data_IF_062367851440
#
_entry.id   IF_062367851440
#
_cell.length_a   1.000
_cell.length_b   1.000
_cell.length_c   1.000
_cell.angle_alpha   90.00
_cell.angle_beta   90.00
_cell.angle_gamma   90.00
#
_symmetry.space_group_name_H-M   'P 1'
#
loop_
_entity.id
_entity.type
_entity.pdbx_description
1 polymer ?
#
# COMPACT_ATOMS: atom_id res chain seq x y z
N UNK A 1 -11.17 5.15 13.91
CA UNK A 1 -11.43 6.59 13.92
C UNK A 1 -10.83 7.26 14.45
N UNK A 2 -9.83 7.60 14.90
CA UNK A 2 -8.70 8.48 15.10
C UNK A 2 -7.54 8.58 13.95
N UNK A 3 -7.09 7.97 13.08
CA UNK A 3 -6.25 8.25 12.10
C UNK A 3 -7.31 9.47 10.95
N UNK A 4 -8.51 8.71 10.55
CA UNK A 4 -9.42 9.93 10.32
C UNK A 4 -9.82 10.76 10.70
N UNK A 5 -9.46 11.19 11.78
CA UNK A 5 -9.94 12.27 12.63
C UNK A 5 -8.91 13.34 12.59
N UNK A 6 -7.63 12.92 12.33
CA UNK A 6 -6.14 13.59 12.58
C UNK A 6 -5.98 13.71 11.25
N UNK A 7 -6.58 13.53 10.02
CA UNK A 7 -6.26 14.07 8.71
C UNK A 7 -5.26 12.76 8.20
N UNK A 8 -4.68 11.95 8.69
CA UNK A 8 -3.69 11.31 8.44
C UNK A 8 -4.04 9.25 7.48
N UNK A 9 -5.67 9.52 7.08
CA UNK A 9 -6.14 8.46 6.60
C UNK A 9 -6.48 8.85 5.35
N UNK A 10 -5.96 8.14 3.78
CA UNK A 10 -6.23 8.42 2.63
C UNK A 10 -6.49 6.82 2.14
N UNK A 11 -7.42 6.99 1.37
CA UNK A 11 -8.26 5.59 0.50
C UNK A 11 -8.33 6.08 -0.86
N UNK A 12 -8.18 5.18 -1.54
CA UNK A 12 -8.08 4.76 -3.25
C UNK A 12 -8.84 3.97 -3.64
N UNK A 13 -10.35 4.03 -4.26
CA UNK A 13 -10.60 3.04 -5.01
C UNK A 13 -10.12 3.11 -6.23
N UNK A 14 -10.15 2.17 -7.37
CA UNK A 14 -10.07 2.17 -8.63
C UNK A 14 -10.93 2.88 -9.59
N UNK A 15 -10.36 3.33 -10.70
CA UNK A 15 -11.19 4.38 -11.51
C UNK A 15 -11.16 3.50 -12.79
N UNK A 16 -11.90 3.66 -13.83
CA UNK A 16 -11.99 3.15 -15.13
C UNK A 16 -11.06 4.14 -15.91
N UNK A 17 -10.08 3.93 -16.09
CA UNK A 17 -9.28 4.60 -16.83
C UNK A 17 -8.05 5.38 -16.12
N UNK A 18 -7.68 5.26 -14.85
CA UNK A 18 -7.32 5.50 -13.96
C UNK A 18 -7.04 4.85 -13.09
N UNK A 19 -5.68 3.69 -13.70
CA UNK A 19 -4.98 2.56 -12.79
C UNK A 19 -3.78 3.20 -11.74
N UNK A 20 -3.87 4.28 -11.61
CA UNK A 20 -2.30 4.92 -10.95
C UNK A 20 -3.03 5.97 -10.04
N UNK A 21 -2.37 6.06 -8.63
CA UNK A 21 -3.14 7.38 -7.81
C UNK A 21 -1.41 7.28 -7.33
N UNK A 22 -1.33 8.75 -6.45
CA UNK A 22 -0.42 9.00 -5.81
C UNK A 22 -0.93 9.64 -4.26
N UNK A 23 -0.88 8.74 -3.47
CA UNK A 23 -1.17 9.60 -1.82
C UNK A 23 0.15 9.84 -0.94
N UNK A 24 -0.19 11.61 -0.81
CA UNK A 24 0.89 12.49 0.14
C UNK A 24 0.80 12.29 1.52
N UNK A 25 1.74 12.23 2.02
CA UNK A 25 2.45 12.06 3.46
C UNK A 25 3.23 13.04 3.87
N UNK A 26 3.18 14.31 3.73
CA UNK A 26 4.16 15.07 4.11
C UNK A 26 5.52 14.76 2.95
N UNK A 27 7.08 14.57 3.99
CA UNK A 27 7.94 14.07 2.65
C UNK A 27 7.54 12.60 2.18
N UNK A 28 6.62 12.19 2.16
CA UNK A 28 6.49 10.63 1.76
C UNK A 28 5.57 10.81 0.46
N UNK A 29 5.24 10.08 -0.34
CA UNK A 29 4.51 9.59 -1.29
C UNK A 29 4.15 7.99 -1.41
N UNK A 30 2.97 7.93 -1.44
CA UNK A 30 2.41 6.56 -1.66
C UNK A 30 2.04 6.23 -3.24
N UNK A 31 2.58 5.40 -4.04
CA UNK A 31 2.35 5.53 -5.40
C UNK A 31 1.04 4.25 -5.15
N UNK A 32 -0.32 4.00 -5.88
CA UNK A 32 -0.73 2.84 -5.93
C UNK A 32 -0.92 2.76 -7.27
N UNK A 33 -0.77 1.57 -7.71
CA UNK A 33 -1.18 1.46 -8.91
C UNK A 33 -2.53 -0.25 -8.85
N UNK A 34 -3.28 -0.37 -10.12
CA UNK A 34 -3.90 -1.48 -9.93
C UNK A 34 -3.79 -1.97 -11.81
N UNK A 35 -3.92 -3.30 -11.39
CA UNK A 35 -3.50 -4.78 -12.27
C UNK A 35 -1.86 -4.51 -12.75
N UNK A 36 -0.94 -3.74 -12.13
CA UNK A 36 0.37 -4.41 -11.64
C UNK A 36 0.82 -5.56 -11.66
N UNK A 37 1.86 -6.35 -12.51
CA UNK A 37 1.94 -7.55 -12.36
C UNK A 37 2.70 -8.11 -10.87
N UNK A 38 2.38 -8.96 -10.24
CA UNK A 38 2.99 -9.58 -8.72
C UNK A 38 4.35 -9.43 -8.42
N UNK A 39 5.45 -9.92 -9.99
CA UNK A 39 6.36 -9.97 -9.89
C UNK A 39 6.67 -8.64 -10.87
N UNK A 40 8.49 -8.37 -11.04
CA UNK A 40 9.18 -7.25 -11.79
C UNK A 40 8.54 -5.98 -11.40
N UNK A 41 9.11 -5.07 -12.14
CA UNK A 41 8.81 -3.34 -12.02
C UNK A 41 7.48 -3.14 -12.54
N UNK A 42 6.26 -2.23 -12.17
CA UNK A 42 5.78 -1.31 -12.77
C UNK A 42 5.33 -1.16 -13.98
N UNK A 43 5.03 -1.10 -15.13
CA UNK A 43 4.64 -0.87 -16.48
C UNK A 43 4.32 0.62 -16.48
N UNK A 44 4.66 1.81 -17.43
CA UNK A 44 4.69 3.17 -17.06
C UNK A 44 3.01 3.03 -17.78
N UNK A 45 2.75 2.40 -18.53
CA UNK A 45 0.90 2.13 -18.78
C UNK A 45 0.75 0.45 -18.21
N UNK A 46 -0.54 0.41 -17.08
CA UNK A 46 -0.57 -0.21 -16.22
C UNK A 46 -2.36 -0.78 -17.27
N UNK A 47 -2.70 -1.86 -16.97
CA UNK A 47 -3.46 -2.10 -17.75
C UNK A 47 -5.36 -1.52 -16.61
N UNK A 48 -4.84 -1.20 -15.32
CA UNK A 48 -6.33 -1.57 -14.63
C UNK A 48 -6.36 -2.85 -13.69
N UNK A 49 -7.44 -3.38 -13.52
CA UNK A 49 -8.29 -4.73 -12.77
C UNK A 49 -9.01 -4.61 -13.64
N UNK A 50 -9.46 -6.01 -14.49
CA UNK A 50 -10.42 -5.92 -15.30
C UNK A 50 -11.55 -5.67 -14.73
N UNK A 51 -12.06 -5.90 -13.49
CA UNK A 51 -13.28 -5.39 -12.70
C UNK A 51 -13.14 -3.94 -11.84
N UNK A 52 -12.59 -3.24 -12.34
CA UNK A 52 -12.14 -2.23 -11.76
C UNK A 52 -12.48 -2.33 -9.86
N UNK A 53 -12.49 -3.27 -9.19
CA UNK A 53 -12.61 -3.48 -7.91
C UNK A 53 -11.01 -3.46 -6.94
N UNK A 54 -10.18 -3.05 -7.59
CA UNK A 54 -9.00 -2.63 -6.91
C UNK A 54 -9.48 -1.36 -5.62
N UNK A 55 -8.75 -1.38 -4.27
CA UNK A 55 -8.87 -0.58 -3.58
C UNK A 55 -8.21 -0.77 -2.47
N UNK A 56 -7.45 0.54 -1.55
CA UNK A 56 -6.10 0.48 -0.97
C UNK A 56 -6.93 1.67 0.09
N UNK A 57 -6.43 1.43 1.12
CA UNK A 57 -6.13 2.23 2.73
C UNK A 57 -5.27 2.54 3.10
N UNK A 58 -4.62 3.48 3.42
CA UNK A 58 -3.41 3.89 4.13
C UNK A 58 -3.50 5.02 5.28
N UNK A 59 -2.47 4.76 6.45
CA UNK A 59 -2.98 5.10 7.53
C UNK A 59 -1.26 5.82 7.72
N UNK A 60 -1.14 7.18 8.65
CA UNK A 60 0.39 7.55 8.88
C UNK A 60 0.01 7.45 10.43
N UNK A 61 0.32 6.15 11.31
CA UNK A 61 0.81 6.19 12.33
C UNK A 61 2.27 7.09 12.92
N UNK A 62 3.22 7.29 12.26
CA UNK A 62 3.88 8.03 12.52
C UNK A 62 4.60 9.16 11.48
N UNK A 63 5.90 9.45 11.33
CA UNK A 63 6.37 10.31 9.89
C UNK A 63 6.74 9.71 9.33
N UNK A 64 7.30 8.38 9.58
CA UNK A 64 7.70 7.40 8.51
C UNK A 64 7.02 6.02 8.94
N UNK A 65 5.83 6.02 9.25
CA UNK A 65 5.07 4.29 9.89
C UNK A 65 4.01 4.59 9.04
N UNK A 66 3.09 3.83 8.55
CA UNK A 66 2.43 3.30 7.55
C UNK A 66 1.40 2.26 8.06
N UNK A 67 0.00 1.98 8.08
CA UNK A 67 -0.64 1.04 8.21
C UNK A 67 -1.42 1.11 6.83
N UNK A 68 -1.19 -0.16 6.32
CA UNK A 68 -2.21 -0.18 4.78
C UNK A 68 -2.64 -1.88 5.13
N UNK A 69 -3.96 -1.08 4.05
CA UNK A 69 -4.46 -2.59 3.77
C UNK A 69 -5.44 -2.46 2.85
N UNK A 70 -6.40 -3.58 2.13
CA UNK A 70 -6.62 -3.53 0.45
C UNK A 70 -7.13 -4.45 -0.16
N UNK A 71 -7.04 -4.49 -1.52
CA UNK A 71 -7.18 -5.55 -2.34
C UNK A 71 -6.69 -4.81 -3.76
N UNK A 72 -6.23 -6.18 -4.54
CA UNK A 72 -6.50 -5.90 -6.02
C UNK A 72 -5.54 -5.20 -6.39
N UNK A 73 -4.62 -4.74 -5.45
CA UNK A 73 -3.72 -3.20 -5.79
C UNK A 73 -1.97 -3.37 -5.31
N UNK A 74 -1.00 -3.21 -5.94
CA UNK A 74 0.34 -2.56 -5.47
C UNK A 74 0.12 -1.60 -5.06
N UNK A 75 0.92 -1.01 -3.97
CA UNK A 75 1.59 0.10 -3.60
C UNK A 75 3.53 0.41 -3.25
N UNK A 76 3.56 1.38 -3.69
CA UNK A 76 4.76 1.74 -3.60
C UNK A 76 5.14 3.28 -2.37
N UNK A 77 6.57 3.24 -1.81
CA UNK A 77 6.73 4.57 -1.34
C UNK A 77 7.97 4.93 -1.48
N UNK A 78 8.11 6.45 -1.86
CA UNK A 78 8.83 7.46 -2.06
C UNK A 78 8.79 8.14 -0.98
N UNK A 79 10.31 8.56 -0.54
CA UNK A 79 10.90 9.86 0.07
C UNK A 79 10.69 11.15 -1.37
N UNK A 80 10.67 11.89 -0.72
CA UNK A 80 10.12 13.37 -1.86
C UNK A 80 10.45 14.95 -0.85
N UNK A 81 11.84 14.53 0.13
CA UNK A 81 12.00 15.57 0.88
C UNK A 81 13.40 16.11 -0.43
N UNK A 82 13.33 17.51 -0.03
CA UNK A 82 13.96 18.47 -0.37
C UNK A 82 15.69 18.81 0.08
N UNK A 83 16.14 17.17 0.10
CA UNK A 83 17.24 16.48 0.66
C UNK A 83 18.09 15.89 -0.06
N UNK A 84 19.77 15.35 0.20
CA UNK A 84 19.80 14.41 -0.62
C UNK A 84 19.97 12.67 -0.39
N UNK A 85 18.74 12.84 0.58
CA UNK A 85 18.51 11.39 0.89
C UNK A 85 17.71 10.96 0.55
N UNK A 86 17.52 9.53 0.21
CA UNK A 86 16.60 8.26 -0.36
C UNK A 86 15.61 7.76 1.09
N UNK A 87 14.56 7.21 0.67
CA UNK A 87 13.60 6.06 1.17
C UNK A 87 13.97 4.90 0.94
N UNK A 88 13.99 4.15 1.66
CA UNK A 88 13.65 2.26 1.90
C UNK A 88 12.65 1.92 2.84
N UNK A 89 11.90 1.01 2.84
CA UNK A 89 11.27 -0.14 3.16
C UNK A 89 12.32 -0.45 4.82
N UNK A 90 12.49 0.07 5.78
CA UNK A 90 13.34 -0.57 6.68
C UNK A 90 12.67 -1.70 7.58
N UNK A 91 11.50 -2.09 7.50
CA UNK A 91 10.56 -3.04 8.08
C UNK A 91 9.22 -3.48 7.58
N UNK A 92 8.99 -4.56 7.03
CA UNK A 92 7.06 -4.34 6.82
C UNK A 92 6.79 -5.40 7.48
N UNK A 93 5.65 -5.59 7.82
CA UNK A 93 5.23 -6.51 8.51
C UNK A 93 3.37 -7.18 8.26
N UNK A 94 3.37 -8.10 8.12
CA UNK A 94 1.72 -8.85 7.86
C UNK A 94 1.64 -8.85 9.42
N UNK A 95 0.39 -8.31 9.82
CA UNK A 95 -0.43 -8.62 10.92
C UNK A 95 -2.03 -8.26 11.06
N UNK A 96 -2.18 -8.56 12.62
CA UNK A 96 -3.58 -7.72 12.92
C UNK A 96 -3.37 -7.27 14.25
N UNK A 97 -4.61 -6.55 14.36
CA UNK A 97 -4.35 -6.15 15.96
C UNK A 97 -6.09 -6.83 17.00
N UNK A 98 -4.94 -7.02 17.52
CA UNK A 98 -5.96 -8.36 18.68
C UNK A 98 -6.50 -7.15 20.14
N UNK A 99 -7.15 -6.91 20.92
CA UNK A 99 -7.62 -6.26 21.57
C UNK A 99 -6.71 -4.47 21.82
N UNK A 100 -6.98 -3.51 20.66
CA UNK A 100 -5.71 -2.98 20.09
C UNK A 100 -4.97 -2.53 19.82
N UNK A 101 -3.98 -4.36 20.49
CA UNK A 101 -2.16 -4.37 19.89
C UNK A 101 -2.01 -4.32 18.85
N UNK A 102 -1.05 -4.30 18.13
CA UNK A 102 -0.85 -5.23 16.63
C UNK A 102 0.16 -6.37 17.24
N UNK A 103 -0.50 -7.13 16.67
CA UNK A 103 0.02 -8.83 16.73
C UNK A 103 1.21 -9.15 15.01
N UNK A 104 2.33 -9.09 15.19
CA UNK A 104 2.72 -9.76 13.87
C UNK A 104 2.54 -11.40 13.29
N UNK A 105 1.69 -11.38 12.30
CA UNK A 105 1.92 -12.56 11.84
C UNK A 105 3.22 -13.27 11.22
N UNK A 106 3.63 -12.23 10.50
CA UNK A 106 5.41 -12.56 9.60
C UNK A 106 5.85 -10.57 9.15
N UNK A 107 7.32 -11.27 8.97
CA UNK A 107 7.68 -10.28 8.35
C UNK A 107 8.15 -10.29 7.01
N UNK A 108 8.02 -9.47 6.15
CA UNK A 108 7.54 -9.36 4.01
C UNK A 108 9.52 -8.83 4.28
N UNK A 109 9.95 -9.35 3.37
CA UNK A 109 10.79 -8.86 2.36
C UNK A 109 11.56 -9.39 1.17
N UNK A 110 12.70 -9.02 0.64
CA UNK A 110 12.74 -9.54 -0.65
C UNK A 110 11.72 -9.29 -1.56
N UNK A 111 11.65 -10.32 -2.68
CA UNK A 111 10.41 -10.84 -3.42
C UNK A 111 8.86 -10.02 -3.15
N UNK A 112 8.93 -10.28 -1.95
CA UNK A 112 7.74 -9.58 -1.12
C UNK A 112 7.22 -7.87 -1.07
N UNK A 113 8.66 -7.36 -1.12
CA UNK A 113 9.26 -5.86 -1.05
C UNK A 113 9.56 -5.17 -2.39
N UNK A 114 10.52 -5.97 -3.50
CA UNK A 114 11.54 -5.82 -3.98
C UNK A 114 10.49 -4.89 -4.97
N UNK A 115 9.57 -5.02 -4.91
CA UNK A 115 8.43 -4.44 -6.33
C UNK A 115 7.28 -3.90 -5.75
N UNK A 116 7.34 -3.34 -4.84
CA UNK A 116 6.11 -2.48 -3.62
C UNK A 116 5.33 -3.76 -2.79
N UNK A 117 4.50 -3.53 -2.16
CA UNK A 117 3.89 -4.47 -1.25
C UNK A 117 2.55 -4.47 -2.62
N UNK A 118 2.43 -6.04 -2.62
CA UNK A 118 1.28 -6.25 -3.82
C UNK A 118 0.42 -6.83 -2.43
N UNK A 119 -0.99 -6.20 -2.74
CA UNK A 119 -2.20 -6.64 -1.96
C UNK A 119 -2.99 -7.36 -2.81
N UNK A 120 -3.27 -8.51 -2.34
CA UNK A 120 -3.97 -9.40 -3.26
C UNK A 120 -5.32 -9.89 -2.73
N UNK A 121 -6.06 -10.17 -3.97
CA UNK A 121 -7.09 -10.43 -3.71
C UNK A 121 -7.54 -11.88 -2.33
N UNK A 122 -8.59 -11.39 -1.57
CA UNK A 122 -8.67 -12.21 -0.18
C UNK A 122 -10.05 -12.97 -0.41
N UNK A 123 -10.40 -13.57 -0.01
CA UNK A 123 -11.99 -14.56 -0.40
C UNK A 123 -12.92 -13.58 1.40
N UNK A 124 -13.97 -13.90 1.09
CA UNK A 124 -14.33 -13.68 2.33
C UNK A 124 -14.00 -14.18 3.64
N UNK A 125 -13.21 -15.42 3.57
CA UNK A 125 -12.87 -16.25 4.93
C UNK A 125 -10.98 -15.74 4.80
N UNK A 126 -10.47 -14.45 4.07
CA UNK A 126 -9.48 -13.99 3.98
C UNK A 126 -8.30 -15.13 3.52
N UNK A 127 -8.75 -15.98 2.80
CA UNK A 127 -7.74 -17.14 1.74
C UNK A 127 -7.71 -16.77 0.44
N UNK A 128 -6.50 -16.93 0.45
CA UNK A 128 -5.54 -16.19 -1.03
C UNK A 128 -6.52 -17.18 -2.27
N UNK A 129 -7.43 -16.29 -2.93
CA UNK A 129 -7.91 -17.63 -4.31
C UNK A 129 -6.65 -18.26 -5.17
#
# INVERSE_FOLDING_TARGET
AQAAFDGRLQAVAEQPGAPQRTLRFGDWQARVSFGAPMWGDAPAILPGNDDHAGRLLVAQLGPEEFLVTGMAARIEFFREAADTRHGQLLRVEQGRYVDGRWQVERQLNGDQTDYGLNVGRVDAAGEVP
#
